data_IF_438839065729
#
_entry.id   IF_438839065729
#
_cell.length_a   1.000
_cell.length_b   1.000
_cell.length_c   1.000
_cell.angle_alpha   90.00
_cell.angle_beta   90.00
_cell.angle_gamma   90.00
#
_symmetry.space_group_name_H-M   'P 1'
#
loop_
_entity.id
_entity.type
_entity.pdbx_description
1 polymer ?
#
# COMPACT_ATOMS: atom_id res chain seq x y z
N UNK A 1 13.96 6.50 13.26
CA UNK A 1 12.75 7.41 13.23
C UNK A 1 11.82 6.70 14.00
N UNK A 2 11.04 7.52 15.27
CA UNK A 2 10.23 7.11 15.77
C UNK A 2 9.77 6.57 15.25
N UNK A 3 8.26 5.43 15.95
CA UNK A 3 7.26 4.70 15.14
C UNK A 3 5.84 5.69 14.77
N UNK A 4 6.07 6.56 15.50
CA UNK A 4 5.27 7.68 15.30
C UNK A 4 4.99 8.68 14.04
N UNK A 5 6.24 9.14 14.36
CA UNK A 5 6.57 10.12 13.35
C UNK A 5 6.33 9.05 12.02
N UNK A 6 7.20 7.63 11.48
CA UNK A 6 6.45 6.81 10.46
C UNK A 6 5.07 6.94 9.89
N UNK A 7 4.16 6.91 11.02
CA UNK A 7 2.79 6.17 11.06
C UNK A 7 1.88 7.46 10.73
N UNK A 8 2.30 8.98 11.08
CA UNK A 8 2.14 10.29 10.63
C UNK A 8 2.67 10.36 9.11
N UNK A 9 3.38 10.47 8.74
CA UNK A 9 3.52 10.37 7.45
C UNK A 9 2.93 9.46 6.28
N UNK A 10 2.77 8.18 7.01
CA UNK A 10 2.15 7.13 6.08
C UNK A 10 0.30 7.82 5.80
N UNK A 11 -0.08 8.18 7.06
CA UNK A 11 -1.42 8.80 7.06
C UNK A 11 -1.70 9.34 6.43
N UNK A 12 -0.60 10.78 5.83
CA UNK A 12 -0.90 11.73 4.90
C UNK A 12 -1.15 11.10 3.70
N UNK A 13 -0.51 10.17 3.01
CA UNK A 13 -1.03 9.74 1.83
C UNK A 13 -2.16 9.22 1.60
N UNK A 14 -2.90 8.03 2.12
CA UNK A 14 -4.53 8.11 2.01
C UNK A 14 -5.08 9.32 1.34
N UNK A 15 -4.73 10.68 2.22
CA UNK A 15 -5.48 12.41 2.25
C UNK A 15 -5.19 12.85 0.95
N UNK A 16 -4.31 12.37 0.42
CA UNK A 16 -3.89 12.83 -0.70
C UNK A 16 -4.50 12.06 -2.24
N UNK A 17 -4.50 10.95 -1.82
CA UNK A 17 -5.50 9.88 -2.44
C UNK A 17 -6.51 10.04 -3.10
N UNK A 18 -7.31 10.94 -2.07
CA UNK A 18 -9.40 11.34 -2.16
C UNK A 18 -9.53 11.87 -3.45
N UNK A 19 -10.41 11.24 -4.30
CA UNK A 19 -10.92 11.85 -5.10
C UNK A 19 -11.41 13.33 -5.09
N UNK A 20 -11.61 14.08 -6.03
CA UNK A 20 -12.39 15.67 -5.85
C UNK A 20 -13.25 15.07 -7.05
N UNK A 21 -14.51 15.35 -6.23
CA UNK A 21 -15.77 14.98 -7.07
C UNK A 21 -16.03 13.84 -8.20
N UNK A 22 -16.33 12.92 -7.34
CA UNK A 22 -16.46 11.72 -7.89
C UNK A 22 -15.67 10.64 -8.89
N UNK A 23 -14.69 11.87 -9.53
CA UNK A 23 -13.62 10.77 -10.24
C UNK A 23 -13.11 9.74 -9.56
N UNK A 24 -12.55 9.08 -10.52
CA UNK A 24 -11.44 7.61 -9.74
C UNK A 24 -9.97 8.23 -9.46
N UNK A 25 -9.50 8.05 -8.74
CA UNK A 25 -7.95 8.59 -8.03
C UNK A 25 -7.03 8.22 -8.95
N UNK A 26 -6.67 9.10 -10.00
CA UNK A 26 -5.49 8.56 -11.09
C UNK A 26 -4.12 9.24 -10.35
N UNK A 27 -2.92 8.25 -10.46
CA UNK A 27 -1.99 8.62 -10.15
C UNK A 27 -1.15 9.32 -11.85
N UNK A 28 -0.54 10.54 -11.89
CA UNK A 28 0.33 10.92 -12.92
C UNK A 28 1.67 9.56 -13.38
N UNK A 29 1.32 8.66 -14.06
CA UNK A 29 2.68 7.71 -14.40
C UNK A 29 4.04 8.76 -14.36
N UNK A 30 5.27 7.97 -13.62
CA UNK A 30 6.31 8.62 -13.18
C UNK A 30 7.40 6.70 -12.78
N UNK A 31 8.03 7.61 -11.97
CA UNK A 31 8.86 6.65 -11.03
C UNK A 31 8.89 6.39 -9.73
N UNK A 32 7.86 5.59 -9.57
CA UNK A 32 7.68 5.16 -8.09
C UNK A 32 8.44 4.20 -6.99
N UNK A 33 9.77 3.95 -8.09
CA UNK A 33 10.67 2.90 -7.44
C UNK A 33 10.69 2.85 -6.27
N UNK A 34 11.48 3.52 -5.70
CA UNK A 34 11.84 4.22 -4.23
C UNK A 34 10.67 4.27 -3.41
N UNK A 35 9.42 4.78 -3.83
CA UNK A 35 8.31 4.66 -2.69
C UNK A 35 7.99 3.10 -2.51
N UNK A 36 7.85 2.95 -3.89
CA UNK A 36 7.57 1.04 -3.43
C UNK A 36 8.38 0.38 -2.61
N UNK A 37 9.73 0.23 -3.02
CA UNK A 37 11.07 -0.30 -2.18
C UNK A 37 10.54 0.26 -0.26
N UNK A 38 10.54 1.86 -0.35
CA UNK A 38 10.70 2.12 0.63
C UNK A 38 8.84 1.81 1.94
N UNK A 39 8.19 1.67 1.15
CA UNK A 39 6.67 0.99 1.67
C UNK A 39 6.75 -0.76 1.62
N UNK A 40 7.69 -1.46 0.99
CA UNK A 40 8.22 -2.67 1.01
C UNK A 40 9.10 -2.58 2.17
N UNK A 41 10.06 -2.37 2.91
CA UNK A 41 10.90 -1.94 4.01
C UNK A 41 9.60 -1.73 5.28
N UNK A 42 8.45 -1.01 5.17
CA UNK A 42 7.78 -0.54 6.41
C UNK A 42 6.75 -1.92 6.78
N UNK A 43 6.18 -2.53 5.67
CA UNK A 43 5.68 -4.26 6.35
C UNK A 43 6.99 -4.65 6.75
N UNK A 44 7.88 -4.73 7.05
CA UNK A 44 8.66 -5.72 8.18
C UNK A 44 8.78 -5.07 9.66
N UNK A 45 8.11 -3.75 9.74
CA UNK A 45 8.31 -2.86 10.66
C UNK A 45 7.97 -3.98 12.36
N UNK A 46 8.76 -3.02 13.30
CA UNK A 46 7.76 -4.10 14.27
C UNK A 46 6.40 -3.49 15.20
N UNK A 47 6.38 -1.75 14.56
CA UNK A 47 5.17 -1.30 14.91
C UNK A 47 3.77 -1.43 13.68
N UNK A 48 2.66 -2.55 14.33
CA UNK A 48 1.69 -3.35 13.46
C UNK A 48 0.90 -1.88 13.15
N UNK A 49 0.74 -1.03 13.35
CA UNK A 49 0.00 0.17 13.12
C UNK A 49 1.12 0.91 11.76
N UNK A 50 2.38 0.99 11.84
CA UNK A 50 2.92 1.22 10.88
C UNK A 50 3.03 0.08 9.87
N UNK A 51 2.86 -1.45 9.94
CA UNK A 51 3.02 -2.21 8.93
C UNK A 51 1.46 -2.10 7.95
N UNK A 52 0.32 -2.04 8.95
CA UNK A 52 -1.07 -2.01 8.39
C UNK A 52 -0.86 -0.33 7.25
N UNK A 53 -0.83 0.77 7.68
CA UNK A 53 -0.69 2.03 7.19
C UNK A 53 0.22 1.64 5.79
N UNK A 54 1.56 1.40 6.23
CA UNK A 54 2.17 0.71 4.61
C UNK A 54 1.50 0.06 4.02
N UNK A 55 0.44 -1.08 4.51
CA UNK A 55 0.13 -1.92 2.98
C UNK A 55 -0.70 -1.31 2.57
N UNK A 56 -1.54 -0.25 3.18
CA UNK A 56 -2.50 0.35 2.64
C UNK A 56 -2.04 1.33 1.86
N UNK A 57 -1.02 2.55 1.52
CA UNK A 57 -0.42 2.90 1.27
C UNK A 57 0.04 2.33 -0.31
N UNK A 58 0.46 0.94 -0.35
CA UNK A 58 0.83 0.48 -1.30
C UNK A 58 -0.30 -0.31 -2.04
N UNK A 59 -1.99 -0.45 -1.39
CA UNK A 59 -3.33 -0.56 -2.18
C UNK A 59 -3.76 0.70 -3.12
N UNK A 60 -3.16 1.72 -2.51
CA UNK A 60 -3.34 3.09 -2.76
C UNK A 60 -2.66 3.33 -3.83
N UNK A 61 -1.43 2.97 -4.38
CA UNK A 61 -0.74 2.91 -5.33
C UNK A 61 -1.26 2.00 -6.64
N UNK A 62 -1.64 0.89 -6.04
CA UNK A 62 -1.95 -0.03 -6.81
C UNK A 62 -3.66 0.49 -7.74
N UNK A 63 -4.56 1.28 -6.85
CA UNK A 63 -5.52 2.41 -7.52
C UNK A 63 -5.28 3.70 -8.30
N UNK A 64 -4.13 4.00 -7.85
CA UNK A 64 -4.00 5.14 -8.96
C UNK A 64 -2.94 4.98 -10.07
N UNK A 65 -2.25 4.24 -10.11
CA UNK A 65 -1.17 3.80 -11.46
C UNK A 65 -1.88 3.17 -12.32
N UNK A 66 -2.56 1.54 -11.94
CA UNK A 66 -3.44 0.95 -12.55
C UNK A 66 -2.24 -0.22 -12.71
N UNK A 67 -1.70 -0.39 -14.35
CA UNK A 67 -1.39 -1.45 -15.48
C UNK A 67 0.34 -1.33 -15.15
N UNK A 68 0.56 0.36 -15.01
CA UNK A 68 1.97 0.63 -14.83
C UNK A 68 2.59 0.29 -13.61
N UNK A 69 1.55 -0.26 -12.53
CA UNK A 69 1.73 -1.15 -11.17
C UNK A 69 2.00 -2.27 -10.89
N UNK A 70 1.65 -2.92 -12.19
CA UNK A 70 1.64 -4.58 -12.52
C UNK A 70 3.01 -4.88 -12.27
N UNK A 71 4.05 -4.48 -12.74
CA UNK A 71 5.12 -5.44 -12.00
C UNK A 71 5.59 -4.73 -10.31
N UNK A 72 5.20 -4.10 -10.11
CA UNK A 72 5.46 -4.05 -8.59
C UNK A 72 4.32 -5.19 -7.53
N UNK A 73 3.31 -4.82 -8.44
CA UNK A 73 2.44 -5.80 -7.73
C UNK A 73 2.95 -7.62 -7.84
N UNK A 74 3.69 -8.29 -9.10
CA UNK A 74 3.93 -8.82 -8.96
C UNK A 74 4.74 -9.38 -8.17
N UNK A 75 5.78 -8.69 -7.77
CA UNK A 75 6.96 -8.26 -6.68
C UNK A 75 6.78 -8.91 -5.24
N UNK A 76 5.47 -7.81 -5.15
CA UNK A 76 4.85 -7.82 -3.79
C UNK A 76 4.01 -8.94 -3.58
N UNK A 77 3.69 -9.54 -4.16
CA UNK A 77 2.36 -10.70 -4.12
C UNK A 77 3.03 -11.55 -2.89
N UNK A 78 4.32 -11.99 -3.34
CA UNK A 78 4.31 -12.78 -2.02
C UNK A 78 4.81 -12.40 -0.38
N UNK A 79 5.01 -11.18 -0.35
CA UNK A 79 5.17 -9.74 0.72
C UNK A 79 3.66 -10.25 1.11
N UNK A 80 2.49 -9.52 0.28
CA UNK A 80 1.46 -9.93 0.66
C UNK A 80 0.73 -11.29 1.28
N UNK A 81 0.64 -12.26 0.69
CA UNK A 81 0.45 -13.39 0.72
C UNK A 81 1.18 -13.93 2.28
N UNK A 82 2.27 -13.81 2.61
CA UNK A 82 3.76 -13.86 3.53
C UNK A 82 2.40 -13.25 5.11
N UNK A 83 2.24 -11.71 4.88
CA UNK A 83 1.44 -10.95 5.80
C UNK A 83 0.03 -11.09 5.94
N UNK A 84 -0.51 -12.44 5.20
CA UNK A 84 -1.78 -12.82 5.69
C UNK A 84 -1.54 -13.57 6.75
N UNK A 85 -0.45 -14.21 7.28
CA UNK A 85 -0.45 -14.79 8.57
C UNK A 85 0.17 -14.30 9.73
N UNK A 86 -0.39 -12.85 10.08
CA UNK A 86 -0.19 -12.11 10.71
C UNK A 86 -0.97 -12.51 12.14
N UNK A 87 -0.76 -12.45 12.78
CA UNK A 87 -1.76 -11.51 14.30
C UNK A 87 -2.53 -11.42 14.13
N UNK A 88 -2.58 -10.17 14.07
CA UNK A 88 -2.86 -8.73 14.22
C UNK A 88 -4.15 -8.55 12.95
N UNK A 89 -5.64 -8.16 13.45
CA UNK A 89 -6.80 -8.38 12.43
C UNK A 89 -6.47 -6.92 11.76
N UNK A 90 -5.90 -6.09 12.01
CA UNK A 90 -5.87 -5.04 11.02
C UNK A 90 -4.62 -4.94 10.47
N UNK A 91 -3.60 -5.78 10.66
CA UNK A 91 -2.50 -6.14 9.18
C UNK A 91 -3.06 -7.05 8.25
N UNK A 92 -4.21 -7.92 8.51
CA UNK A 92 -4.76 -9.17 7.52
C UNK A 92 -5.63 -8.54 7.02
N UNK A 93 -6.57 -7.44 7.13
CA UNK A 93 -7.81 -6.65 7.13
C UNK A 93 -7.06 -5.66 5.70
N UNK A 94 -6.10 -5.12 5.96
CA UNK A 94 -5.46 -4.48 5.42
C UNK A 94 -4.98 -5.00 4.03
N UNK A 95 -4.25 -6.16 4.34
CA UNK A 95 -3.68 -6.85 3.32
C UNK A 95 -4.79 -7.21 2.12
N UNK A 96 -5.88 -7.93 2.88
CA UNK A 96 -7.43 -8.09 2.03
C UNK A 96 -7.48 -7.25 0.83
N UNK A 97 -7.72 -6.20 1.49
CA UNK A 97 -8.43 -4.59 1.32
C UNK A 97 -7.06 -4.16 0.08
N UNK A 98 -6.09 -4.63 0.09
CA UNK A 98 -5.04 -4.41 -0.60
C UNK A 98 -4.56 -5.51 -2.17
N UNK A 99 -4.86 -6.65 -1.34
CA UNK A 99 -4.96 -7.41 -2.34
C UNK A 99 -6.67 -7.49 -3.67
N UNK A 100 -7.55 -7.23 -3.24
CA UNK A 100 -8.82 -7.25 -4.07
C UNK A 100 -8.65 -5.61 -4.87
N UNK A 101 -7.98 -4.38 -4.40
CA UNK A 101 -7.50 -3.32 -5.01
C UNK A 101 -6.51 -4.02 -5.98
N UNK A 102 -5.88 -4.44 -5.91
CA UNK A 102 -4.92 -5.34 -7.12
C UNK A 102 -5.30 -6.11 -7.95
N UNK A 103 -6.19 -7.29 -7.81
CA UNK A 103 -6.65 -8.40 -8.26
C UNK A 103 -7.83 -7.31 -9.71
N UNK A 104 -8.27 -6.67 -9.38
CA UNK A 104 -9.31 -5.93 -10.64
C UNK A 104 -8.30 -5.16 -11.32
N UNK A 105 -7.11 -4.27 -11.21
CA UNK A 105 -6.46 -3.37 -11.81
C UNK A 105 -5.07 -3.83 -12.35
N UNK A 106 -4.62 -4.39 -11.41
CA UNK A 106 -2.99 -4.97 -11.70
C UNK A 106 -2.41 -6.64 -12.19
N UNK A 107 -3.93 -7.38 -12.27
CA UNK A 107 -3.60 -8.36 -12.72
C UNK A 107 -4.81 -8.81 -13.61
#
# INVERSE_FOLDING_TARGET
AKWQEKLEYLERIPALCQPSAGAAFRLVPGDFSEIVRSLRILTGDSMVLVVSAAVKCLGLLGVGLKEEFAGSCKMLCSVMLDKLKDKNRGVVEAVHVTLDQWLRRCF
#
